data_IF_993301507339
#
_entry.id   IF_993301507339
#
_cell.length_a   1.000
_cell.length_b   1.000
_cell.length_c   1.000
_cell.angle_alpha   90.00
_cell.angle_beta   90.00
_cell.angle_gamma   90.00
#
_symmetry.space_group_name_H-M   'P 1'
#
loop_
_entity.id
_entity.type
_entity.pdbx_description
1 polymer ?
#
# COMPACT_ATOMS: atom_id res chain seq x y z
N UNK A 1 13.51 -14.46 13.96
CA UNK A 1 13.19 -14.56 12.32
C UNK A 1 13.85 -13.72 11.31
N UNK A 2 14.05 -13.47 10.25
CA UNK A 2 14.81 -12.58 9.13
C UNK A 2 14.12 -11.19 9.04
N UNK A 3 14.39 -9.94 9.56
CA UNK A 3 13.88 -8.36 9.53
C UNK A 3 12.93 -8.75 7.95
N UNK A 4 13.45 -9.00 7.14
CA UNK A 4 13.04 -8.92 5.86
C UNK A 4 11.45 -9.44 5.37
N UNK A 5 11.90 -11.25 6.09
CA UNK A 5 10.75 -12.11 6.20
C UNK A 5 9.51 -11.29 7.21
N UNK A 6 10.01 -10.90 8.23
CA UNK A 6 9.08 -9.91 8.95
C UNK A 6 8.40 -8.98 8.24
N UNK A 7 9.00 -7.78 7.20
CA UNK A 7 8.71 -7.16 6.80
C UNK A 7 7.69 -7.53 5.23
N UNK A 8 7.92 -8.51 4.84
CA UNK A 8 6.97 -9.50 3.98
C UNK A 8 5.58 -9.66 4.57
N UNK A 9 5.44 -10.58 5.41
CA UNK A 9 4.61 -10.85 6.35
C UNK A 9 3.59 -9.87 7.22
N UNK A 10 4.66 -8.30 7.14
CA UNK A 10 3.84 -7.83 7.51
C UNK A 10 2.83 -6.89 6.70
N UNK A 11 3.66 -6.32 5.11
CA UNK A 11 3.81 -6.00 4.46
C UNK A 11 2.24 -7.02 3.43
N UNK A 12 2.42 -8.43 3.64
CA UNK A 12 1.18 -8.76 3.02
C UNK A 12 0.14 -8.47 4.19
N UNK A 13 -0.13 -8.72 5.46
CA UNK A 13 -1.00 -8.29 6.79
C UNK A 13 -1.37 -6.56 5.96
N UNK A 14 -0.94 -5.75 6.12
CA UNK A 14 -1.31 -4.41 5.37
C UNK A 14 -2.30 -4.46 4.32
N UNK A 15 -1.44 -5.32 3.16
CA UNK A 15 -2.35 -5.25 1.90
C UNK A 15 -3.97 -6.07 1.98
N UNK A 16 -3.73 -7.10 2.90
CA UNK A 16 -5.10 -7.78 3.02
C UNK A 16 -6.61 -6.60 3.62
N UNK A 17 -5.74 -6.05 4.82
CA UNK A 17 -6.35 -4.70 5.43
C UNK A 17 -6.62 -3.75 4.64
N UNK A 18 -5.68 -3.41 3.39
CA UNK A 18 -6.29 -2.19 2.98
C UNK A 18 -7.36 -2.97 1.43
N UNK A 19 -6.96 -4.03 1.13
CA UNK A 19 -7.91 -4.83 -0.10
C UNK A 19 -9.31 -5.00 0.58
N UNK A 20 -9.81 -4.79 1.83
CA UNK A 20 -10.51 -5.27 2.67
C UNK A 20 -11.39 -3.84 2.58
N UNK A 21 -10.74 -2.87 2.80
CA UNK A 21 -11.19 -1.35 2.49
C UNK A 21 -11.62 -0.87 1.17
N UNK A 22 -10.60 -1.44 0.15
CA UNK A 22 -10.77 -0.99 -1.01
C UNK A 22 -12.24 -1.48 -1.53
N UNK A 23 -12.64 -3.11 -1.05
CA UNK A 23 -13.50 -3.69 -1.29
C UNK A 23 -14.94 -2.83 -0.49
N UNK A 24 -15.26 -2.81 0.33
CA UNK A 24 -15.80 -2.18 0.87
C UNK A 24 -16.56 -0.98 0.63
N UNK A 25 -15.51 0.06 0.71
CA UNK A 25 -15.71 1.60 -0.29
C UNK A 25 -16.35 1.36 -1.82
N UNK A 26 -16.07 0.01 -2.59
CA UNK A 26 -16.29 -0.12 -3.90
C UNK A 26 -17.75 -0.63 -4.06
N UNK A 27 -18.28 -1.73 -2.99
CA UNK A 27 -19.76 -2.21 -2.46
C UNK A 27 -21.13 -0.99 -1.79
N UNK A 28 -20.09 -0.04 -1.33
CA UNK A 28 -20.66 1.47 -0.92
C UNK A 28 -20.93 2.76 -1.95
N UNK A 29 -19.87 2.05 -3.25
CA UNK A 29 -20.56 3.05 -4.23
C UNK A 29 -19.52 4.19 -3.89
N UNK A 30 -18.37 4.29 -2.81
CA UNK A 30 -18.10 5.45 -2.62
C UNK A 30 -16.47 5.59 -3.90
N UNK A 31 -16.77 6.66 -4.11
CA UNK A 31 -15.74 7.19 -5.55
C UNK A 31 -15.26 5.99 -6.75
N UNK A 32 -16.21 5.40 -7.01
CA UNK A 32 -16.31 3.94 -7.91
C UNK A 32 -15.19 4.87 -9.15
N UNK A 33 -14.69 5.79 -9.38
CA UNK A 33 -13.30 6.05 -10.57
C UNK A 33 -12.29 5.90 -9.42
N UNK A 34 -12.35 5.80 -8.59
CA UNK A 34 -10.90 5.65 -7.87
C UNK A 34 -10.80 3.47 -7.66
N UNK A 35 -10.54 2.89 -8.54
CA UNK A 35 -10.25 1.61 -8.91
C UNK A 35 -9.10 1.58 -8.82
N UNK A 36 -8.04 0.83 -7.90
CA UNK A 36 -6.98 0.78 -8.04
C UNK A 36 -6.12 -0.39 -8.84
N UNK A 37 -7.52 -1.70 -8.89
CA UNK A 37 -7.13 -3.16 -9.42
C UNK A 37 -7.01 -2.66 -10.90
N UNK A 38 -7.91 -1.98 -11.30
CA UNK A 38 -8.37 -1.33 -12.97
C UNK A 38 -6.97 -0.69 -13.17
N UNK A 39 -6.78 0.38 -12.63
CA UNK A 39 -5.60 1.25 -12.45
C UNK A 39 -4.57 0.60 -12.85
N UNK A 40 -4.10 -0.35 -11.53
CA UNK A 40 -2.70 -1.40 -11.59
C UNK A 40 -2.75 -1.90 -13.28
N UNK A 41 -4.24 -2.82 -13.24
CA UNK A 41 -4.31 -3.88 -14.56
C UNK A 41 -3.64 -2.94 -16.08
N UNK A 42 -4.68 -2.06 -16.30
CA UNK A 42 -4.45 -0.65 -17.36
C UNK A 42 -2.94 -0.34 -17.22
N UNK A 43 -2.32 0.01 -16.11
CA UNK A 43 -0.76 0.22 -17.00
C UNK A 43 -0.11 -0.54 -16.63
N UNK A 44 -0.36 -2.00 -16.31
CA UNK A 44 0.69 -3.33 -17.16
C UNK A 44 0.44 -3.68 -18.42
N UNK A 45 -0.88 -3.37 -18.57
CA UNK A 45 -1.08 -3.43 -19.94
C UNK A 45 -0.51 -2.55 -20.81
N UNK A 46 -0.70 -1.36 -20.59
CA UNK A 46 0.15 -0.22 -21.28
C UNK A 46 1.56 -0.26 -21.54
N UNK A 47 2.53 -0.30 -20.35
CA UNK A 47 3.99 -0.78 -20.07
C UNK A 47 4.30 -1.99 -20.26
N UNK A 48 3.97 -2.78 -20.03
CA UNK A 48 4.03 -4.36 -20.04
C UNK A 48 3.73 -5.53 -21.20
N UNK A 49 2.56 -4.80 -21.45
CA UNK A 49 2.17 -5.97 -22.60
C UNK A 49 1.00 -7.19 -22.08
N UNK A 50 0.53 -6.69 -20.68
CA UNK A 50 0.05 -7.48 -19.99
C UNK A 50 -0.83 -7.33 -20.07
N UNK A 51 -2.50 -9.10 -19.95
CA UNK A 51 -3.12 -8.99 -20.07
C UNK A 51 -4.27 -7.43 -19.40
N UNK A 52 -4.91 -6.83 -19.74
CA UNK A 52 -5.83 -6.34 -19.00
C UNK A 52 -6.91 -6.58 -17.64
N UNK A 53 -6.64 -7.48 -17.15
CA UNK A 53 -7.35 -8.42 -16.42
C UNK A 53 -7.14 -7.87 -14.75
N UNK A 54 -8.27 -7.85 -14.57
CA UNK A 54 -8.07 -7.64 -13.01
C UNK A 54 -7.35 -8.53 -11.98
N UNK A 55 -6.98 -10.13 -12.98
CA UNK A 55 -6.16 -10.87 -11.88
C UNK A 55 -4.78 -9.91 -12.20
N UNK A 56 -4.73 -9.51 -13.20
CA UNK A 56 -2.88 -8.73 -13.34
C UNK A 56 -3.02 -7.55 -12.12
N UNK A 57 -4.25 -6.90 -11.96
CA UNK A 57 -4.07 -6.00 -11.13
C UNK A 57 -4.18 -6.29 -9.93
N UNK A 58 -4.79 -7.60 -9.22
CA UNK A 58 -4.33 -8.03 -8.00
C UNK A 58 -3.29 -7.91 -7.62
N UNK A 59 -2.71 -8.80 -8.97
CA UNK A 59 -1.05 -9.66 -8.43
C UNK A 59 -0.15 -8.13 -8.32
N UNK A 60 -0.68 -7.65 -8.91
CA UNK A 60 0.31 -6.05 -9.18
C UNK A 60 0.68 -5.09 -7.66
N UNK A 61 -1.21 -5.60 -7.20
CA UNK A 61 -1.49 -4.85 -5.66
C UNK A 61 -0.66 -5.75 -4.94
N UNK A 62 -0.81 -6.91 -4.45
CA UNK A 62 -0.29 -7.36 -3.24
C UNK A 62 1.50 -7.84 -4.04
N UNK A 63 1.64 -8.04 -5.24
CA UNK A 63 3.08 -8.02 -5.13
C UNK A 63 3.67 -6.50 -4.15
N UNK A 64 3.63 -5.44 -4.69
CA UNK A 64 3.64 -4.61 -4.66
C UNK A 64 3.61 -4.13 -2.74
N UNK A 65 2.62 -4.22 -2.39
CA UNK A 65 2.12 -4.05 -1.32
C UNK A 65 2.96 -5.07 0.06
N UNK A 66 3.12 -5.92 -0.88
CA UNK A 66 3.36 -7.29 0.05
C UNK A 66 5.17 -7.15 0.10
N UNK A 67 6.03 -7.32 -1.19
CA UNK A 67 7.86 -7.55 -1.60
C UNK A 67 7.96 -5.63 -1.41
N UNK A 68 7.10 -5.44 -2.40
CA UNK A 68 8.21 -4.06 -2.37
C UNK A 68 8.27 -3.19 -1.34
N UNK A 69 7.04 -2.66 -0.62
CA UNK A 69 7.00 -2.11 -0.40
C UNK A 69 7.15 -2.63 1.86
N UNK A 70 6.82 -4.12 1.93
CA UNK A 70 7.10 -4.63 2.73
C UNK A 70 8.92 -4.74 3.43
N UNK A 71 9.82 -5.27 2.08
CA UNK A 71 11.19 -5.04 1.97
C UNK A 71 11.93 -3.86 2.51
N UNK A 72 10.92 -2.75 1.76
CA UNK A 72 11.41 -1.54 1.83
C UNK A 72 10.70 -0.90 3.31
N UNK A 73 10.32 -1.53 3.83
CA UNK A 73 9.74 -0.98 5.23
C UNK A 73 10.51 -1.40 6.25
N UNK A 74 11.32 -2.69 5.96
CA UNK A 74 12.21 -3.87 7.07
C UNK A 74 13.34 -2.69 6.44
N UNK A 75 13.86 -2.23 5.84
CA UNK A 75 15.71 -1.96 5.49
C UNK A 75 15.71 -0.35 5.96
N UNK A 76 14.38 0.35 5.76
CA UNK A 76 13.86 1.76 6.25
C UNK A 76 14.07 1.90 8.07
N UNK A 77 13.40 0.58 8.11
CA UNK A 77 12.78 0.56 9.71
C UNK A 77 13.76 1.11 10.84
N UNK A 78 15.06 1.41 10.48
CA UNK A 78 16.01 2.15 11.60
C UNK A 78 15.98 3.37 11.67
N UNK A 79 16.03 3.86 10.72
CA UNK A 79 15.72 5.31 9.63
C UNK A 79 13.85 5.84 9.73
N UNK A 80 13.48 5.25 10.07
CA UNK A 80 12.14 6.09 9.73
C UNK A 80 11.89 6.49 11.36
N UNK A 81 11.36 7.54 11.74
CA UNK A 81 11.54 8.56 12.67
C UNK A 81 9.97 8.00 13.56
N UNK A 82 10.13 8.56 14.64
CA UNK A 82 9.26 7.42 15.68
C UNK A 82 9.48 6.30 16.65
N UNK A 83 9.38 7.02 18.00
CA UNK A 83 9.56 5.38 19.24
C UNK A 83 9.32 4.61 19.27
N UNK A 84 8.18 3.49 18.10
CA UNK A 84 7.68 2.46 18.24
C UNK A 84 7.17 2.41 16.55
N UNK A 85 6.96 0.99 16.78
CA UNK A 85 6.73 0.48 15.51
C UNK A 85 5.70 0.64 14.69
N UNK A 86 4.48 1.07 15.18
CA UNK A 86 3.50 1.85 14.85
C UNK A 86 3.15 3.02 14.17
N UNK A 87 4.01 4.03 15.27
CA UNK A 87 4.37 5.54 14.38
C UNK A 87 5.54 5.33 13.10
N UNK A 88 6.56 4.69 12.96
CA UNK A 88 7.00 4.48 11.92
C UNK A 88 6.34 3.78 10.88
N UNK A 89 5.18 2.26 10.98
CA UNK A 89 4.34 2.11 10.45
C UNK A 89 3.29 3.47 9.33
N UNK A 90 3.04 3.93 10.33
CA UNK A 90 2.17 5.22 9.89
C UNK A 90 2.96 6.22 8.94
N UNK A 91 4.03 6.62 9.24
CA UNK A 91 5.11 7.38 8.59
C UNK A 91 5.38 6.94 7.22
N UNK A 92 5.80 5.85 7.20
CA UNK A 92 5.80 4.80 6.08
C UNK A 92 4.79 5.10 4.99
N UNK A 93 3.85 4.55 5.87
CA UNK A 93 2.15 4.72 5.22
C UNK A 93 2.01 6.22 4.08
N UNK A 94 2.24 7.47 5.24
CA UNK A 94 2.59 8.76 4.25
C UNK A 94 3.53 8.77 3.30
N UNK A 95 4.45 8.22 3.73
CA UNK A 95 5.92 7.97 2.63
C UNK A 95 5.10 7.18 1.31
N UNK A 96 4.52 6.44 1.37
CA UNK A 96 4.22 4.99 0.47
C UNK A 96 2.89 5.65 -0.40
N UNK A 97 2.02 6.31 0.01
CA UNK A 97 0.83 7.80 -0.33
C UNK A 97 1.45 8.51 -1.00
N UNK A 98 2.11 9.11 -0.88
CA UNK A 98 2.95 10.59 -1.49
C UNK A 98 4.00 9.80 -3.17
N UNK A 99 4.68 8.48 -2.48
CA UNK A 99 4.76 7.54 -3.48
C UNK A 99 4.03 7.77 -5.36
N UNK A 100 2.84 7.09 -4.26
CA UNK A 100 1.58 6.97 -5.30
C UNK A 100 0.78 7.87 -5.99
N UNK A 101 0.84 8.91 -4.53
CA UNK A 101 0.18 9.95 -6.03
C UNK A 101 0.80 11.03 -6.56
N UNK A 102 2.46 10.90 -6.51
CA UNK A 102 3.70 11.71 -7.32
C UNK A 102 3.54 10.68 -8.63
N UNK A 103 3.66 9.49 -8.54
CA UNK A 103 4.44 8.59 -9.69
C UNK A 103 3.27 7.49 -10.58
N UNK A 104 2.37 6.77 -9.98
CA UNK A 104 1.44 5.95 -10.28
C UNK A 104 0.25 7.03 -10.66
N UNK A 105 -0.36 7.83 -10.20
CA UNK A 105 -1.36 8.46 -10.11
C UNK A 105 -1.08 9.41 -11.46
N UNK A 106 -0.14 9.75 -12.14
CA UNK A 106 0.42 10.91 -13.15
C UNK A 106 0.73 9.54 -14.59
N UNK A 107 0.91 8.63 -14.17
CA UNK A 107 1.46 7.62 -15.05
C UNK A 107 -0.22 6.98 -15.59
N UNK A 108 -0.92 6.96 -14.71
CA UNK A 108 -2.09 6.44 -15.08
C UNK A 108 -3.38 7.29 -15.53
N UNK A 109 -2.84 8.62 -15.77
CA UNK A 109 -3.85 9.98 -16.47
C UNK A 109 -4.87 10.82 -15.36
N UNK A 110 -4.47 9.92 -14.41
CA UNK A 110 -5.37 10.64 -12.91
C UNK A 110 -4.58 12.30 -12.45
N UNK A 111 -3.71 12.66 -13.28
CA UNK A 111 -3.01 14.04 -12.49
C UNK A 111 -2.35 13.69 -11.72
N UNK A 112 -1.68 14.50 -11.22
CA UNK A 112 -0.54 14.88 -10.08
C UNK A 112 -1.69 14.57 -8.61
N UNK A 113 -1.40 13.90 -7.19
CA UNK A 113 -2.47 13.79 -6.61
C UNK A 113 -3.41 12.77 -7.14
N UNK A 114 -3.92 12.86 -8.16
CA UNK A 114 -5.42 11.86 -8.88
C UNK A 114 -6.26 13.29 -8.79
N UNK A 115 -5.59 14.32 -8.70
CA UNK A 115 -6.78 15.46 -9.11
C UNK A 115 -7.70 15.29 -10.34
N UNK A 116 -7.28 14.80 -11.10
CA UNK A 116 -8.27 14.71 -12.10
C UNK A 116 -9.33 13.74 -11.90
N UNK A 117 -9.24 13.12 -10.89
CA UNK A 117 -10.70 12.33 -10.14
C UNK A 117 -11.33 13.17 -8.99
N UNK A 118 -10.68 14.06 -8.55
CA UNK A 118 -11.20 15.20 -7.57
C UNK A 118 -10.56 14.96 -6.36
N UNK A 119 -10.67 16.21 -5.53
CA UNK A 119 -10.12 16.57 -4.20
C UNK A 119 -10.23 15.19 -3.56
N UNK A 120 -10.85 14.45 -3.27
CA UNK A 120 -11.07 13.17 -2.64
C UNK A 120 -10.24 12.01 -3.02
N UNK A 121 -9.69 12.24 -4.23
CA UNK A 121 -8.94 11.11 -4.43
C UNK A 121 -8.04 11.26 -3.55
N UNK A 122 -6.90 12.19 -3.04
CA UNK A 122 -5.64 11.94 -2.51
C UNK A 122 -6.29 11.60 -0.65
N UNK A 123 -6.97 12.36 -0.68
CA UNK A 123 -7.82 12.28 0.94
C UNK A 123 -7.95 10.96 0.96
N UNK A 124 -8.84 10.36 0.25
CA UNK A 124 -9.10 8.78 0.80
C UNK A 124 -7.99 8.16 0.60
N UNK A 125 -7.28 7.79 -0.50
CA UNK A 125 -5.55 6.95 -0.44
C UNK A 125 -5.20 7.66 0.87
N UNK A 126 -5.21 8.14 1.02
CA UNK A 126 -4.23 9.20 2.43
C UNK A 126 -4.71 8.05 3.80
N UNK A 127 -6.22 7.98 3.68
CA UNK A 127 -6.53 7.25 4.86
C UNK A 127 -6.54 5.32 4.81
N UNK A 128 -6.08 5.14 3.53
CA UNK A 128 -6.26 3.88 2.65
C UNK A 128 -4.85 3.56 3.44
N UNK A 129 -3.93 4.06 2.80
CA UNK A 129 -2.25 4.00 3.37
C UNK A 129 -1.89 4.15 4.62
N UNK A 130 -2.67 5.14 5.52
CA UNK A 130 -2.48 5.03 6.55
C UNK A 130 -3.09 3.75 7.64
N UNK A 131 -4.23 3.35 6.97
CA UNK A 131 -4.78 1.89 7.28
C UNK A 131 -3.18 0.76 7.10
N UNK A 132 -3.05 0.44 5.63
CA UNK A 132 -1.77 0.14 5.75
C UNK A 132 -0.63 -0.01 6.90
N UNK A 133 -0.44 1.18 6.74
CA UNK A 133 1.12 1.79 7.51
C UNK A 133 0.77 1.38 8.64
N UNK A 134 -0.28 1.48 9.46
CA UNK A 134 -0.74 1.19 10.83
C UNK A 134 -0.70 -0.34 10.70
N UNK A 135 -1.24 -1.03 9.91
CA UNK A 135 -1.11 -2.86 10.42
C UNK A 135 0.28 -3.39 9.79
N UNK A 136 0.94 -2.99 8.80
CA UNK A 136 2.57 -2.76 8.66
C UNK A 136 3.67 -2.90 10.02
N UNK A 137 3.22 -1.70 10.62
CA UNK A 137 3.64 -1.46 11.54
C UNK A 137 3.63 -2.11 12.87
N UNK A 138 2.19 -2.41 13.37
CA UNK A 138 1.77 -3.13 14.26
C UNK A 138 2.22 -4.95 13.79
N UNK A 139 2.13 -5.39 13.35
CA UNK A 139 2.36 -6.56 12.78
C UNK A 139 4.05 -7.08 12.66
N UNK A 140 4.81 -6.00 11.83
CA UNK A 140 6.56 -6.03 12.08
C UNK A 140 6.76 -6.15 13.76
N UNK A 141 6.20 -5.08 13.93
CA UNK A 141 6.66 -4.68 15.87
C UNK A 141 6.68 -6.03 16.33
N UNK A 142 4.97 -6.79 16.52
CA UNK A 142 4.80 -8.08 17.36
C UNK A 142 5.33 -8.97 17.09
N UNK A 143 5.58 -9.47 15.61
CA UNK A 143 6.71 -10.02 15.06
C UNK A 143 8.08 -9.89 15.56
N UNK A 144 8.71 -8.98 15.89
CA UNK A 144 9.77 -8.68 16.53
C UNK A 144 9.81 -9.22 17.81
N UNK A 145 9.13 -8.88 19.08
CA UNK A 145 8.55 -8.82 20.22
C UNK A 145 8.55 -10.64 20.35
N UNK A 146 8.05 -11.24 19.57
CA UNK A 146 7.86 -13.02 19.93
C UNK A 146 9.17 -13.57 19.61
N UNK A 147 9.74 -12.62 18.94
CA UNK A 147 11.09 -13.50 18.55
C UNK A 147 12.21 -13.20 19.85
N UNK A 148 12.66 -12.17 20.14
CA UNK A 148 13.42 -11.93 21.76
C UNK A 148 12.78 -12.61 22.80
N UNK A 149 11.72 -13.17 22.90
CA UNK A 149 10.79 -13.56 23.91
C UNK A 149 10.89 -15.16 24.06
N UNK A 150 11.03 -15.64 23.15
CA UNK A 150 11.48 -17.41 23.20
C UNK A 150 12.63 -17.60 22.92
#
# INVERSE_FOLDING_TARGET
>A
MNIYLRGMLAGFSGTVALSLMMMLKAMMGVMPGLNVIHMLAGMAHQHMGMPATPMIGWLAHFLIGTVVWGLLFAALYRRLPGGSALAKGLVFGVLAWLAMMLVPMPMAGAGLFGMHMGMMAPVMTLLLHLVYGAVLGAVFGRLGQAVEAG
#
